data_IF_939730488883
#
_entry.id   IF_939730488883
#
_cell.length_a   1.000
_cell.length_b   1.000
_cell.length_c   1.000
_cell.angle_alpha   90.00
_cell.angle_beta   90.00
_cell.angle_gamma   90.00
#
_symmetry.space_group_name_H-M   'P 1'
#
loop_
_entity.id
_entity.type
_entity.pdbx_description
1 polymer ?
#
# COMPACT_ATOMS: atom_id res chain seq x y z
N UNK A 1 -0.91 -13.71 -20.62
CA UNK A 1 -1.11 -13.74 -19.08
C UNK A 1 -2.57 -13.14 -19.52
N UNK A 2 -3.91 -13.71 -20.07
CA UNK A 2 -5.09 -13.39 -19.66
C UNK A 2 -5.71 -12.73 -18.40
N UNK A 3 -5.77 -13.67 -17.47
CA UNK A 3 -5.98 -13.08 -16.11
C UNK A 3 -5.66 -11.77 -15.47
N UNK A 4 -4.49 -11.41 -16.20
CA UNK A 4 -3.97 -9.95 -15.63
C UNK A 4 -4.94 -8.81 -16.02
N UNK A 5 -4.99 -8.89 -17.44
CA UNK A 5 -5.41 -7.92 -18.18
C UNK A 5 -6.81 -7.27 -17.84
N UNK A 6 -7.23 -8.55 -17.66
CA UNK A 6 -8.57 -8.97 -17.27
C UNK A 6 -8.96 -8.14 -15.60
N UNK A 7 -7.99 -8.35 -14.96
CA UNK A 7 -8.24 -7.94 -13.54
C UNK A 7 -7.35 -6.40 -13.41
N UNK A 8 -7.03 -5.72 -14.20
CA UNK A 8 -6.72 -4.35 -14.98
C UNK A 8 -7.26 -3.61 -15.21
N UNK A 9 -8.27 -4.08 -16.25
CA UNK A 9 -9.11 -3.41 -17.10
C UNK A 9 -10.50 -3.28 -15.71
N UNK A 10 -10.72 -4.65 -15.27
CA UNK A 10 -11.83 -4.58 -14.28
C UNK A 10 -11.87 -3.48 -13.28
N UNK A 11 -10.91 -3.69 -12.41
CA UNK A 11 -10.28 -2.71 -11.47
C UNK A 11 -10.07 -0.60 -12.02
N UNK A 12 -10.08 -0.72 -13.15
CA UNK A 12 -9.48 0.65 -13.58
C UNK A 12 -10.47 1.61 -13.53
N UNK A 13 -11.87 1.10 -13.93
CA UNK A 13 -12.80 2.37 -13.37
C UNK A 13 -13.26 2.47 -11.70
N UNK A 14 -12.88 2.09 -10.91
CA UNK A 14 -13.69 1.68 -9.56
C UNK A 14 -12.53 3.33 -9.00
N UNK A 15 -11.51 3.76 -9.69
CA UNK A 15 -11.25 4.85 -8.45
C UNK A 15 -10.30 4.20 -7.29
N UNK A 16 -9.42 2.88 -7.60
CA UNK A 16 -8.73 2.11 -6.51
C UNK A 16 -9.61 1.63 -5.77
N UNK A 17 -11.40 1.38 -6.01
CA UNK A 17 -12.31 0.64 -5.09
C UNK A 17 -13.04 1.83 -4.72
N UNK A 18 -13.23 2.75 -4.73
CA UNK A 18 -13.73 4.05 -4.05
C UNK A 18 -15.39 4.12 -5.11
N UNK A 19 -15.57 3.71 -6.52
CA UNK A 19 -16.77 3.65 -7.32
C UNK A 19 -16.97 2.33 -7.38
N UNK A 20 -16.43 0.89 -6.96
CA UNK A 20 -16.68 -0.34 -7.23
C UNK A 20 -17.77 -0.25 -6.58
N UNK A 21 -19.18 -0.99 -7.08
CA UNK A 21 -19.99 -1.74 -6.95
C UNK A 21 -20.03 -2.87 -6.33
N UNK A 22 -21.16 -3.42 -5.92
CA UNK A 22 -20.83 -4.87 -5.22
C UNK A 22 -20.68 -5.86 -6.75
N UNK A 23 -21.49 -5.75 -7.44
CA UNK A 23 -21.44 -7.27 -8.31
C UNK A 23 -19.84 -6.89 -8.63
N UNK A 24 -18.85 -5.43 -9.12
CA UNK A 24 -17.58 -5.20 -9.63
C UNK A 24 -16.92 -5.79 -8.44
N UNK A 25 -16.75 -5.99 -7.22
CA UNK A 25 -15.81 -5.93 -6.58
C UNK A 25 -16.23 -7.71 -6.00
N UNK A 26 -17.11 -8.06 -5.98
CA UNK A 26 -17.21 -9.76 -6.76
C UNK A 26 -16.43 -10.26 -7.73
N UNK A 27 -16.63 -9.78 -8.84
CA UNK A 27 -15.94 -10.11 -10.10
C UNK A 27 -14.44 -9.52 -10.06
N UNK A 28 -14.10 -8.53 -9.21
CA UNK A 28 -12.35 -8.54 -8.82
C UNK A 28 -12.06 -9.19 -8.24
N UNK A 29 -12.81 -10.01 -7.26
CA UNK A 29 -12.27 -10.63 -5.98
C UNK A 29 -12.29 -12.15 -6.84
N UNK A 30 -13.20 -12.29 -7.87
CA UNK A 30 -12.87 -14.24 -8.20
C UNK A 30 -11.43 -13.52 -9.32
N UNK A 31 -11.51 -12.68 -9.95
CA UNK A 31 -10.77 -12.31 -10.75
C UNK A 31 -9.53 -12.17 -10.28
N UNK A 32 -9.01 -12.05 -8.52
CA UNK A 32 -8.01 -12.33 -8.30
C UNK A 32 -7.81 -13.02 -7.70
N UNK A 33 -8.94 -13.94 -7.28
CA UNK A 33 -8.75 -15.92 -7.06
C UNK A 33 -7.68 -16.66 -7.08
N UNK A 34 -8.37 -16.06 -9.27
CA UNK A 34 -7.77 -16.95 -10.22
C UNK A 34 -6.46 -16.53 -10.50
N UNK A 35 -5.87 -15.44 -10.38
CA UNK A 35 -4.58 -15.11 -10.49
C UNK A 35 -4.03 -15.90 -9.31
N UNK A 36 -3.95 -15.72 -7.67
CA UNK A 36 -3.24 -16.04 -6.54
C UNK A 36 -3.07 -17.76 -6.92
N UNK A 37 -4.31 -18.28 -7.42
CA UNK A 37 -3.97 -19.71 -8.09
C UNK A 37 -3.27 -19.79 -8.98
N UNK A 38 -2.52 -19.16 -9.43
CA UNK A 38 -1.66 -18.84 -10.80
C UNK A 38 -0.43 -18.40 -10.60
N UNK A 39 -0.10 -18.28 -8.79
CA UNK A 39 0.98 -17.62 -9.07
C UNK A 39 2.08 -18.11 -9.17
N UNK A 40 3.24 -17.38 -9.98
CA UNK A 40 4.73 -18.03 -10.45
C UNK A 40 5.76 -17.69 -9.57
N UNK A 41 5.45 -17.52 -7.91
CA UNK A 41 6.45 -17.45 -6.85
C UNK A 41 5.53 -18.41 -5.92
N UNK A 42 5.59 -19.06 -5.50
CA UNK A 42 5.26 -19.73 -4.26
C UNK A 42 5.54 -19.56 -2.74
N UNK A 43 6.45 -18.89 -2.82
CA UNK A 43 7.15 -18.64 -1.59
C UNK A 43 7.61 -16.84 -1.89
N UNK A 44 6.49 -15.89 -2.36
CA UNK A 44 6.98 -14.99 -2.30
C UNK A 44 7.60 -13.51 -1.29
N UNK A 45 7.73 -14.02 0.24
CA UNK A 45 8.18 -13.43 1.26
C UNK A 45 10.07 -13.82 0.98
N UNK A 46 10.32 -15.00 0.62
CA UNK A 46 12.02 -14.79 -0.05
C UNK A 46 12.12 -14.55 -1.31
N UNK A 47 11.75 -14.57 -2.04
CA UNK A 47 11.77 -13.75 -3.28
C UNK A 47 11.88 -12.04 -3.53
N UNK A 48 13.34 -11.70 -2.69
CA UNK A 48 13.25 -10.62 -2.22
C UNK A 48 13.74 -9.99 -3.53
N UNK A 49 14.55 -10.12 -4.65
CA UNK A 49 14.70 -9.16 -5.89
C UNK A 49 12.99 -8.90 -6.13
N UNK A 50 12.32 -9.66 -6.30
CA UNK A 50 10.52 -9.13 -6.48
C UNK A 50 9.95 -8.70 -5.78
N UNK A 51 10.12 -8.77 -4.54
CA UNK A 51 9.80 -7.93 -2.93
C UNK A 51 9.71 -6.29 -3.09
N UNK A 52 11.26 -6.22 -2.86
CA UNK A 52 11.81 -5.07 -2.82
C UNK A 52 11.39 -4.35 -4.05
N UNK A 53 11.08 -3.17 -3.52
CA UNK A 53 10.70 -2.19 -4.62
C UNK A 53 9.39 -0.79 -3.95
N UNK A 54 9.12 0.07 -5.20
CA UNK A 54 7.75 0.71 -4.53
C UNK A 54 7.07 0.03 -5.42
N UNK A 55 5.91 0.24 -4.86
CA UNK A 55 4.39 -0.18 -5.17
C UNK A 55 3.48 1.00 -4.92
N UNK A 56 2.57 0.81 -6.85
CA UNK A 56 1.47 1.93 -6.14
C UNK A 56 0.50 1.04 -6.28
N UNK A 57 -0.71 1.38 -5.29
CA UNK A 57 -1.73 0.85 -4.99
C UNK A 57 -2.51 1.13 -6.44
N UNK A 58 -3.30 0.20 -6.96
CA UNK A 58 -4.02 0.18 -8.55
C UNK A 58 -5.44 -0.53 -7.68
N UNK A 59 -6.16 -1.08 -6.70
CA UNK A 59 -6.98 -1.33 -6.01
C UNK A 59 -6.96 -1.80 -4.85
N UNK A 60 -8.29 -1.80 -3.78
CA UNK A 60 -8.40 -2.18 -2.51
C UNK A 60 -9.72 -2.34 -2.06
N UNK A 61 -10.19 -2.89 -0.77
CA UNK A 61 -11.08 -2.91 0.25
C UNK A 61 -11.46 -2.86 0.97
N UNK A 62 -9.87 -2.11 1.66
CA UNK A 62 -9.62 -1.45 2.73
C UNK A 62 -10.75 -0.52 2.97
N UNK A 63 -11.34 -0.32 3.91
CA UNK A 63 -12.21 0.80 4.51
C UNK A 63 -11.73 1.52 5.36
N UNK A 64 -10.50 1.69 5.84
CA UNK A 64 -9.53 2.28 6.40
C UNK A 64 -8.86 3.10 5.17
N UNK A 65 -8.35 2.65 4.46
CA UNK A 65 -7.99 3.37 3.11
C UNK A 65 -8.67 4.19 2.19
N UNK A 66 -9.94 3.21 2.08
CA UNK A 66 -10.99 4.02 1.50
C UNK A 66 -11.83 5.74 1.92
N UNK A 67 -11.58 5.48 3.55
CA UNK A 67 -12.07 6.54 3.98
C UNK A 67 -11.94 7.84 4.30
N UNK A 68 -10.30 7.79 3.74
CA UNK A 68 -9.88 9.03 3.83
C UNK A 68 -10.52 9.33 2.65
N UNK A 69 -11.02 9.51 1.74
CA UNK A 69 -11.67 9.87 0.72
C UNK A 69 -13.06 10.77 1.26
N UNK A 70 -13.93 10.64 2.34
CA UNK A 70 -14.55 10.53 3.27
C UNK A 70 -14.40 11.94 4.10
N UNK A 71 -13.22 12.52 4.06
CA UNK A 71 -13.07 13.84 4.58
C UNK A 71 -13.38 15.08 3.68
N UNK A 72 -14.02 16.13 4.51
CA UNK A 72 -14.95 17.36 3.43
C UNK A 72 -13.42 17.79 2.86
N UNK A 73 -13.62 18.09 1.52
CA UNK A 73 -12.81 19.20 0.73
C UNK A 73 -11.27 18.38 0.17
N UNK A 74 -11.40 16.93 0.72
CA UNK A 74 -10.35 16.32 0.38
C UNK A 74 -10.52 14.76 -0.54
N UNK A 75 -9.86 14.84 -1.37
CA UNK A 75 -10.00 13.21 -2.16
C UNK A 75 -8.47 12.43 -2.17
N UNK A 76 -8.74 11.46 -2.33
CA UNK A 76 -7.68 10.19 -2.14
C UNK A 76 -6.79 10.27 -2.91
N UNK A 77 -5.91 10.18 -3.32
CA UNK A 77 -4.32 10.59 -4.10
C UNK A 77 -3.96 9.05 -4.65
N UNK A 78 -2.90 9.41 -4.93
CA UNK A 78 -1.90 7.93 -5.13
C UNK A 78 -1.40 7.43 -3.89
N UNK A 79 -1.49 5.86 -3.45
CA UNK A 79 -1.22 5.15 -2.23
C UNK A 79 -0.02 4.53 -3.22
N UNK A 80 0.98 4.39 -2.20
CA UNK A 80 2.37 3.93 -2.36
C UNK A 80 2.47 2.90 -1.24
N UNK A 81 3.17 2.02 -1.33
CA UNK A 81 3.35 0.72 -0.52
C UNK A 81 5.03 0.20 -0.63
N UNK A 82 6.59 1.19 -0.24
CA UNK A 82 7.51 0.65 -0.64
C UNK A 82 7.98 -0.19 0.64
N UNK A 83 8.73 -1.52 -0.25
CA UNK A 83 9.21 -2.77 0.49
C UNK A 83 10.75 -2.20 0.36
N UNK A 84 11.66 -2.16 1.59
CA UNK A 84 12.65 -2.18 1.54
C UNK A 84 13.47 -3.88 2.36
N UNK A 85 13.43 -4.54 1.88
CA UNK A 85 13.52 -5.67 2.13
C UNK A 85 14.74 -5.97 2.82
N UNK A 86 16.03 -5.39 2.62
CA UNK A 86 17.65 -5.38 3.45
C UNK A 86 17.05 -4.79 5.09
N UNK A 87 16.60 -3.97 5.39
CA UNK A 87 16.29 -2.83 6.36
C UNK A 87 14.88 -3.96 6.92
N UNK A 88 14.34 -4.67 6.53
CA UNK A 88 12.89 -5.25 6.71
C UNK A 88 11.88 -4.00 7.23
N UNK A 89 11.58 -3.04 5.73
CA UNK A 89 11.05 -2.02 6.37
C UNK A 89 9.74 -1.87 5.47
N UNK A 90 9.12 -1.32 5.51
CA UNK A 90 7.68 -1.16 4.71
C UNK A 90 7.22 0.66 4.80
N UNK A 91 6.94 1.04 3.54
CA UNK A 91 6.32 2.89 4.36
C UNK A 91 5.66 2.65 3.19
N UNK A 92 3.87 2.80 3.82
CA UNK A 92 2.92 3.00 3.21
C UNK A 92 2.73 5.07 3.32
N UNK A 93 2.31 5.48 2.10
CA UNK A 93 2.01 6.60 1.71
C UNK A 93 1.15 6.82 0.98
N UNK A 94 -0.08 7.27 1.28
CA UNK A 94 -1.26 8.07 1.04
C UNK A 94 -1.16 9.13 0.62
N UNK A 95 -1.34 9.70 -0.33
CA UNK A 95 -1.55 11.02 -1.24
C UNK A 95 -2.83 11.59 -0.76
N UNK A 96 -2.84 13.05 -0.47
CA UNK A 96 -4.60 13.62 -0.40
C UNK A 96 -4.44 14.94 -0.90
N UNK A 97 -5.42 14.93 -2.09
CA UNK A 97 -5.92 15.93 -2.51
C UNK A 97 -6.85 16.92 -1.90
N UNK A 98 -6.66 17.68 -2.08
CA UNK A 98 -7.46 19.09 -1.12
C UNK A 98 -7.95 20.44 -2.13
N UNK A 99 -8.16 21.28 -1.47
CA UNK A 99 -8.08 22.68 -2.09
C UNK A 99 -6.51 23.17 -2.74
N UNK A 100 -6.44 23.98 -4.19
CA UNK A 100 -5.80 24.17 -3.96
C UNK A 100 -4.31 24.82 -3.24
N UNK A 101 -3.18 24.32 -3.60
CA UNK A 101 -2.09 24.72 -2.09
C UNK A 101 -2.06 23.82 -0.88
N UNK A 102 -3.02 23.05 -0.87
CA UNK A 102 -3.81 21.98 0.34
C UNK A 102 -3.50 20.64 -0.10
N UNK A 103 -2.38 20.43 -0.27
CA UNK A 103 -1.78 18.91 -0.45
C UNK A 103 -1.28 18.27 0.35
N UNK A 104 -2.25 17.38 1.03
CA UNK A 104 -1.81 16.35 2.09
C UNK A 104 -0.95 15.25 1.93
N UNK A 105 -0.52 14.68 2.89
CA UNK A 105 0.26 13.57 2.79
C UNK A 105 0.03 12.25 4.66
N UNK A 106 -0.61 11.38 4.26
CA UNK A 106 0.01 10.64 5.56
C UNK A 106 0.62 9.22 5.27
N UNK A 107 1.90 8.91 6.04
CA UNK A 107 2.70 8.12 5.79
C UNK A 107 2.74 7.24 7.38
N UNK A 108 2.70 6.26 6.97
CA UNK A 108 3.18 4.99 7.91
C UNK A 108 4.56 4.25 7.94
N UNK A 109 5.27 4.56 8.83
CA UNK A 109 6.37 3.42 8.46
C UNK A 109 6.20 2.15 9.49
N UNK A 110 7.10 1.25 9.21
CA UNK A 110 6.72 -0.01 9.88
C UNK A 110 7.84 -1.08 9.32
N UNK A 111 8.29 -2.13 10.50
CA UNK A 111 9.20 -3.00 10.45
C UNK A 111 8.13 -4.41 10.01
N UNK A 112 8.57 -5.45 8.81
CA UNK A 112 8.11 -6.57 9.05
C UNK A 112 8.76 -7.94 9.13
N UNK A 113 8.33 -8.48 9.63
CA UNK A 113 9.08 -9.55 9.91
C UNK A 113 8.13 -10.94 9.52
N UNK A 114 9.04 -11.32 8.17
CA UNK A 114 8.34 -13.07 7.73
C UNK A 114 7.85 -13.70 9.01
N UNK A 115 6.80 -14.75 8.53
CA UNK A 115 6.10 -15.75 9.62
C UNK A 115 5.79 -16.52 8.96
N UNK A 116 5.70 -16.44 7.21
CA UNK A 116 5.63 -17.76 6.51
C UNK A 116 6.32 -17.37 4.97
N UNK A 117 6.33 -18.37 4.07
CA UNK A 117 6.95 -17.83 2.56
C UNK A 117 5.48 -16.83 1.94
N UNK A 118 4.57 -16.53 2.33
CA UNK A 118 3.56 -16.11 1.84
C UNK A 118 3.26 -14.73 3.32
N UNK A 119 3.48 -15.26 4.14
CA UNK A 119 2.84 -13.66 5.52
C UNK A 119 4.08 -13.04 6.04
N UNK A 120 3.66 -12.23 6.45
CA UNK A 120 4.59 -11.32 7.11
C UNK A 120 3.77 -10.39 8.67
N UNK A 121 4.57 -10.18 9.39
CA UNK A 121 4.00 -9.97 10.30
C UNK A 121 4.12 -7.90 10.55
N UNK A 122 3.31 -7.28 10.90
CA UNK A 122 3.83 -5.53 10.34
C UNK A 122 3.36 -4.99 11.54
N UNK A 123 4.62 -4.51 12.17
CA UNK A 123 4.61 -3.63 13.34
C UNK A 123 4.99 -1.84 12.59
N UNK A 124 4.21 -1.23 13.21
CA UNK A 124 4.42 -0.10 13.10
C UNK A 124 4.57 1.41 13.89
N UNK A 125 5.84 1.58 13.38
CA UNK A 125 6.86 2.23 14.60
C UNK A 125 6.69 3.92 14.17
N UNK A 126 6.01 4.92 13.30
CA UNK A 126 6.47 6.47 12.95
C UNK A 126 4.78 6.50 11.93
N UNK A 127 4.14 7.54 12.71
CA UNK A 127 2.97 8.05 12.00
C UNK A 127 3.55 9.33 11.17
N UNK A 128 3.33 10.45 10.28
CA UNK A 128 3.69 11.12 9.87
C UNK A 128 2.33 11.34 8.88
N UNK A 129 1.95 12.39 9.36
CA UNK A 129 0.95 13.06 8.78
C UNK A 129 1.43 14.94 8.36
N UNK A 130 1.11 15.56 7.19
CA UNK A 130 1.36 17.19 7.25
C UNK A 130 1.04 17.22 5.62
N UNK A 131 1.26 18.51 5.54
CA UNK A 131 0.83 19.08 3.91
C UNK A 131 2.23 19.11 3.37
N UNK A 132 2.50 18.65 2.09
CA UNK A 132 3.21 18.18 0.97
C UNK A 132 4.46 19.33 0.85
N UNK A 133 4.12 20.41 0.47
CA UNK A 133 4.76 21.73 0.93
C UNK A 133 5.55 22.17 2.27
N UNK A 134 4.96 21.61 3.26
CA UNK A 134 5.30 21.90 4.67
C UNK A 134 6.78 20.96 4.92
N UNK A 135 6.08 19.51 4.38
CA UNK A 135 7.01 18.61 4.99
C UNK A 135 8.64 18.45 3.66
N UNK A 136 8.20 18.83 2.14
CA UNK A 136 8.73 18.52 1.68
C UNK A 136 8.96 17.76 0.96
N UNK A 137 7.97 17.01 0.28
CA UNK A 137 7.42 16.10 0.07
C UNK A 137 7.34 16.17 -1.36
N UNK A 138 8.50 15.54 -2.55
CA UNK A 138 8.84 15.77 -3.83
C UNK A 138 8.63 14.28 -4.27
N UNK A 139 8.71 13.33 -3.85
CA UNK A 139 8.48 11.68 -4.35
C UNK A 139 8.66 11.04 -3.28
N UNK A 140 7.78 9.36 -3.29
CA UNK A 140 7.98 8.52 -2.17
C UNK A 140 9.30 8.09 -2.20
N UNK A 141 10.59 7.77 -3.35
CA UNK A 141 11.93 8.08 -2.80
C UNK A 141 12.32 8.54 -2.28
N UNK A 142 12.72 10.01 -2.58
CA UNK A 142 12.97 11.14 -2.04
C UNK A 142 12.27 11.13 -0.17
N UNK A 143 11.00 10.84 0.23
CA UNK A 143 10.39 10.89 1.16
C UNK A 143 11.02 10.00 2.40
N UNK A 144 11.04 8.62 1.41
CA UNK A 144 11.67 7.27 1.98
C UNK A 144 13.06 7.46 2.76
N UNK A 145 13.81 8.06 1.83
CA UNK A 145 15.14 8.50 1.82
C UNK A 145 15.64 9.75 3.35
N UNK A 146 14.67 10.66 3.22
CA UNK A 146 14.24 11.50 4.55
C UNK A 146 14.09 10.84 6.00
N UNK A 147 13.26 9.32 5.68
CA UNK A 147 12.71 9.28 6.90
C UNK A 147 13.56 7.71 7.47
N UNK A 148 14.21 7.38 6.58
CA UNK A 148 15.67 6.91 6.67
C UNK A 148 16.96 7.38 7.46
N UNK A 149 16.96 8.55 6.94
CA UNK A 149 17.95 9.52 7.40
C UNK A 149 17.38 10.03 8.92
N UNK A 150 16.48 9.65 9.48
CA UNK A 150 16.13 10.29 10.29
C UNK A 150 15.37 11.99 10.63
N UNK A 151 15.40 12.23 9.20
CA UNK A 151 14.31 13.18 9.46
C UNK A 151 13.37 14.26 10.60
N UNK A 152 13.04 14.63 11.16
CA UNK A 152 11.80 15.37 11.57
C UNK A 152 11.17 15.97 10.38
N UNK A 153 9.82 16.04 10.67
CA UNK A 153 9.00 16.64 9.46
C UNK A 153 8.13 17.75 10.26
N UNK A 154 8.02 18.96 9.43
CA UNK A 154 7.02 19.86 10.01
C UNK A 154 5.88 19.50 9.99
N UNK A 155 5.50 18.32 11.01
CA UNK A 155 3.55 18.43 10.60
C UNK A 155 3.20 17.51 11.81
N UNK A 156 2.54 15.81 11.84
CA UNK A 156 2.42 14.88 12.94
C UNK A 156 3.09 14.15 12.79
N UNK A 157 4.38 14.12 13.26
CA UNK A 157 5.50 13.15 13.14
C UNK A 157 5.48 12.37 14.54
N UNK A 158 4.91 11.31 14.54
CA UNK A 158 4.73 10.35 16.05
C UNK A 158 5.39 9.60 15.99
N UNK A 159 5.89 8.65 17.49
CA UNK A 159 6.11 7.79 17.16
C UNK A 159 4.81 6.70 17.69
N UNK A 160 4.67 5.38 16.56
CA UNK A 160 3.32 4.08 17.44
C UNK A 160 4.05 3.64 18.12
N UNK A 161 3.26 3.32 19.05
CA UNK A 161 3.68 2.32 20.26
C UNK A 161 3.10 0.78 19.35
N UNK A 162 4.29 0.25 19.07
CA UNK A 162 3.84 -1.12 18.28
C UNK A 162 3.64 -2.45 19.09
N UNK A 163 3.26 -2.44 20.42
CA UNK A 163 2.71 -2.85 21.32
C UNK A 163 1.17 -3.47 20.85
N UNK A 164 0.75 -2.03 20.65
CA UNK A 164 -0.89 -2.24 20.84
C UNK A 164 -1.36 -1.99 19.22
N UNK A 165 -0.21 -1.75 17.92
CA UNK A 165 -0.74 -1.77 16.93
C UNK A 165 0.52 -2.44 16.02
N UNK A 166 -0.02 -4.03 15.82
CA UNK A 166 0.23 -4.59 14.90
C UNK A 166 -0.76 -5.16 14.12
N UNK A 167 -0.51 -5.54 12.86
CA UNK A 167 -1.18 -6.37 11.80
C UNK A 167 -0.24 -7.91 11.24
N UNK A 168 -1.06 -8.31 10.11
CA UNK A 168 -0.37 -9.17 9.14
C UNK A 168 -0.79 -8.93 7.97
N UNK A 169 0.28 -9.22 6.76
CA UNK A 169 -0.17 -9.22 5.62
C UNK A 169 0.43 -10.42 4.94
N UNK A 170 -0.34 -11.14 4.37
CA UNK A 170 -0.26 -12.40 3.10
C UNK A 170 0.47 -11.55 1.99
N UNK A 171 1.55 -12.12 1.28
CA UNK A 171 1.78 -11.66 -0.20
C UNK A 171 1.24 -13.12 -0.91
N UNK A 172 0.12 -12.85 -1.78
CA UNK A 172 -0.71 -14.10 -2.15
C UNK A 172 -0.15 -14.08 -3.61
N UNK A 173 0.06 -13.09 -4.67
CA UNK A 173 0.80 -13.00 -5.69
C UNK A 173 1.63 -12.15 -5.93
N UNK A 174 2.66 -12.67 -6.73
CA UNK A 174 3.88 -11.16 -7.05
C UNK A 174 4.79 -12.16 -8.03
N UNK A 175 4.59 -11.26 -9.35
CA UNK A 175 5.26 -11.30 -10.13
C UNK A 175 6.26 -10.01 -10.28
N UNK A 176 6.86 -9.72 -11.98
CA UNK A 176 7.70 -8.57 -12.49
C UNK A 176 7.37 -7.39 -12.04
N UNK A 177 5.95 -6.91 -12.17
CA UNK A 177 5.43 -5.69 -11.91
C UNK A 177 4.07 -5.45 -11.26
N UNK A 178 3.43 -6.84 -10.83
CA UNK A 178 1.81 -7.57 -9.80
C UNK A 178 2.20 -7.93 -8.41
N UNK A 179 1.91 -7.44 -7.74
CA UNK A 179 1.59 -7.73 -6.45
C UNK A 179 0.53 -7.75 -5.79
N UNK A 180 -0.62 -9.07 -5.44
CA UNK A 180 -1.32 -8.89 -4.72
C UNK A 180 -1.33 -9.12 -3.12
N UNK A 181 -1.68 -8.79 -2.29
CA UNK A 181 -1.58 -8.49 -0.80
C UNK A 181 -3.12 -8.78 0.08
N UNK A 182 -3.29 -9.78 1.04
CA UNK A 182 -4.49 -9.62 1.97
C UNK A 182 -4.04 -9.30 3.16
N UNK A 183 -4.41 -8.50 3.71
CA UNK A 183 -4.49 -7.97 5.32
C UNK A 183 -5.14 -8.21 6.45
N UNK A 184 -5.13 -8.40 7.51
CA UNK A 184 -6.02 -9.08 8.54
C UNK A 184 -7.21 -8.49 8.78
N UNK A 185 -7.30 -7.09 7.96
CA UNK A 185 -8.89 -7.46 7.95
C UNK A 185 -9.65 -7.83 7.32
N UNK A 186 -9.52 -8.76 6.89
CA UNK A 186 -9.68 -9.44 4.64
C UNK A 186 -10.10 -8.35 3.94
N UNK A 187 -9.08 -6.86 3.93
CA UNK A 187 -8.66 -5.98 3.17
C UNK A 187 -7.79 -6.94 1.80
N UNK A 188 -8.07 -6.56 0.30
CA UNK A 188 -7.31 -6.86 -0.90
C UNK A 188 -6.43 -5.48 -0.76
N UNK A 189 -4.86 -6.03 -1.78
CA UNK A 189 -4.74 -4.64 -2.09
C UNK A 189 -4.22 -5.58 -3.52
N UNK A 190 -4.60 -4.71 -4.52
CA UNK A 190 -3.84 -4.66 -5.67
C UNK A 190 -2.69 -4.00 -5.99
N UNK A 191 -1.12 -4.19 -6.29
CA UNK A 191 -0.32 -3.33 -6.68
C UNK A 191 0.42 -3.56 -7.73
N UNK A 192 0.64 -2.51 -8.51
CA UNK A 192 1.89 -2.39 -9.71
C UNK A 192 3.08 -1.73 -8.95
N UNK A 193 4.02 -2.07 -9.88
CA UNK A 193 5.41 -1.75 -9.68
C UNK A 193 5.61 -0.58 -10.06
N UNK A 194 6.55 0.50 -9.81
CA UNK A 194 6.94 1.99 -10.44
C UNK A 194 8.63 2.04 -10.18
#
# INVERSE_FOLDING_TARGET
>A
MMGKTALINAIAPTNRGLLATEPQKQAILAAIANLEDLNPTPRPVEASNLLNGNWQLLYTTSKALLNLDRLPFCKLGQIYQCIRVETTSVYNIAEIYGLPYLEGLVSVAAKFEPVSGRRVQVKFNRSIVGLQRLIGYISPENFIHQIESGKKFSGIDVPINSENQQGWLDITYIDDDLRIGRGNEGSVFVLTRT
#
